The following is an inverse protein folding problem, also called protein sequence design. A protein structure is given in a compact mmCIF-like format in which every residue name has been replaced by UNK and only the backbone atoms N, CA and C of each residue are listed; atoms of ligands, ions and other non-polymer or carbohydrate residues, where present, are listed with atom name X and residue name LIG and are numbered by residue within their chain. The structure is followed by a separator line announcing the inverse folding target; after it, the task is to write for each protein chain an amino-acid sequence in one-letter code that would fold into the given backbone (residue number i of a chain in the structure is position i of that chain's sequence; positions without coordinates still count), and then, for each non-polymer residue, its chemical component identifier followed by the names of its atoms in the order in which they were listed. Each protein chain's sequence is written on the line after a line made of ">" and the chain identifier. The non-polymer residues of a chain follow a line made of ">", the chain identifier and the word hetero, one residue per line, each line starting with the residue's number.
data_IF_932689230829
#
_entry.id   IF_932689230829
#
_cell.length_a   1.000
_cell.length_b   1.000
_cell.length_c   1.000
_cell.angle_alpha   90.00
_cell.angle_beta   90.00
_cell.angle_gamma   90.00
#
_symmetry.space_group_name_H-M   'P 1'
#
loop_
_entity.id
_entity.type
_entity.pdbx_description
1 polymer ?
#
# COMPACT_ATOMS: atom_id res chain seq x y z
N UNK A 1 31.62 3.39 16.39
CA UNK A 1 30.70 3.23 15.47
C UNK A 1 29.93 1.97 14.97
N UNK A 2 28.85 1.45 15.86
CA UNK A 2 28.67 0.24 15.73
C UNK A 2 27.37 0.15 14.79
N UNK A 3 27.60 -0.53 13.78
CA UNK A 3 26.67 -0.79 12.86
C UNK A 3 25.51 -2.07 12.99
N UNK A 4 24.55 -1.33 13.05
CA UNK A 4 23.38 -2.48 13.72
C UNK A 4 22.99 -3.02 12.27
N UNK A 5 22.92 -4.56 12.60
CA UNK A 5 22.41 -5.61 11.79
C UNK A 5 21.32 -4.84 11.00
N UNK A 6 20.46 -5.48 10.10
CA UNK A 6 19.39 -5.75 9.51
C UNK A 6 18.47 -6.84 10.03
N UNK A 7 17.34 -7.18 10.63
CA UNK A 7 17.26 -8.43 11.19
C UNK A 7 16.69 -8.82 9.94
N UNK A 8 16.65 -9.98 9.95
CA UNK A 8 15.47 -10.95 9.04
C UNK A 8 14.43 -10.76 9.48
N UNK A 9 13.62 -9.95 8.73
CA UNK A 9 11.89 -10.10 8.58
C UNK A 9 10.60 -11.23 8.47
N UNK A 10 11.59 -12.28 9.46
CA UNK A 10 10.90 -13.34 9.09
C UNK A 10 9.22 -13.58 9.91
N UNK A 11 8.94 -12.50 9.31
CA UNK A 11 7.50 -12.55 9.24
C UNK A 11 6.39 -13.08 8.64
N UNK A 12 6.28 -14.29 8.34
CA UNK A 12 5.60 -15.16 7.95
C UNK A 12 4.02 -14.76 8.70
N UNK A 13 3.21 -13.81 8.83
CA UNK A 13 1.79 -13.42 9.05
C UNK A 13 1.03 -13.80 8.39
N UNK A 14 -0.33 -13.53 8.56
CA UNK A 14 -1.32 -14.73 8.71
C UNK A 14 -2.30 -14.97 7.01
N UNK A 15 -1.67 -14.25 6.31
CA UNK A 15 -2.27 -14.68 5.06
C UNK A 15 -2.57 -16.42 4.54
N UNK A 16 -2.05 -17.29 5.08
CA UNK A 16 -1.89 -18.40 5.20
C UNK A 16 -3.30 -19.24 5.77
N UNK A 17 -3.86 -18.37 6.41
CA UNK A 17 -4.64 -18.93 7.19
C UNK A 17 -6.29 -18.83 6.55
N UNK A 18 -6.27 -17.32 5.47
CA UNK A 18 -7.60 -16.98 5.07
C UNK A 18 -7.84 -17.90 3.27
N UNK A 19 -6.48 -17.97 2.90
CA UNK A 19 -6.54 -18.95 1.84
C UNK A 19 -7.18 -20.60 2.21
N UNK A 20 -7.46 -21.12 2.96
CA UNK A 20 -7.51 -22.39 2.90
C UNK A 20 -8.97 -22.49 3.35
N UNK A 21 -9.48 -21.48 3.68
CA UNK A 21 -11.14 -21.41 4.52
C UNK A 21 -11.83 -20.82 3.25
N UNK A 22 -11.66 -21.03 1.85
CA UNK A 22 -12.19 -20.44 0.89
C UNK A 22 -12.33 -21.59 -0.53
N UNK A 23 -11.82 -22.41 -0.12
CA UNK A 23 -12.19 -23.89 -0.71
C UNK A 23 -12.92 -24.71 -0.71
N UNK A 24 -13.28 -24.71 0.79
CA UNK A 24 -14.75 -25.73 1.32
C UNK A 24 -16.28 -25.20 0.58
N UNK A 25 -16.33 -23.96 0.04
CA UNK A 25 -17.65 -23.90 -0.59
C UNK A 25 -17.78 -23.65 -1.42
N UNK A 26 -17.15 -24.41 -2.65
CA UNK A 26 -17.45 -24.80 -3.98
C UNK A 26 -17.82 -26.12 -4.83
N UNK A 27 -18.45 -26.75 -4.03
CA UNK A 27 -18.43 -28.24 -4.16
C UNK A 27 -20.25 -28.42 -4.72
N UNK A 28 -20.07 -27.64 -5.02
CA UNK A 28 -22.13 -27.51 -5.17
C UNK A 28 -22.48 -26.80 -6.12
N UNK A 29 -23.13 -27.31 -6.90
CA UNK A 29 -23.81 -27.32 -8.58
C UNK A 29 -22.96 -26.60 -9.50
N UNK A 30 -22.49 -28.19 -10.59
CA UNK A 30 -22.84 -27.79 -11.93
C UNK A 30 -22.30 -29.23 -12.45
N UNK A 31 -23.33 -30.27 -12.35
CA UNK A 31 -24.17 -30.48 -13.22
C UNK A 31 -23.81 -30.77 -14.56
N UNK A 32 -24.35 -31.65 -14.99
CA UNK A 32 -23.05 -32.61 -16.28
C UNK A 32 -22.99 -31.39 -17.39
N UNK A 33 -22.63 -31.52 -18.14
CA UNK A 33 -22.44 -31.96 -19.93
C UNK A 33 -21.29 -32.00 -20.33
N UNK A 34 -20.88 -33.64 -21.05
CA UNK A 34 -20.15 -33.70 -21.73
C UNK A 34 -18.93 -33.06 -22.93
N UNK A 35 -18.02 -32.56 -22.64
CA UNK A 35 -16.81 -32.50 -23.18
C UNK A 35 -15.46 -32.28 -22.43
N UNK A 36 -14.98 -33.48 -22.90
CA UNK A 36 -13.69 -32.94 -21.78
C UNK A 36 -12.50 -32.07 -22.96
N UNK A 37 -13.05 -30.46 -23.40
CA UNK A 37 -12.30 -29.86 -24.30
C UNK A 37 -11.05 -29.41 -22.99
N UNK A 38 -10.12 -29.51 -22.33
CA UNK A 38 -8.78 -29.53 -21.97
C UNK A 38 -8.36 -27.90 -21.70
N UNK A 39 -9.04 -27.11 -21.11
CA UNK A 39 -8.11 -25.70 -20.53
C UNK A 39 -7.33 -25.68 -19.36
N UNK A 40 -6.45 -25.98 -19.45
CA UNK A 40 -5.79 -25.80 -18.01
C UNK A 40 -4.73 -25.07 -18.17
N UNK A 41 -4.96 -24.65 -19.74
CA UNK A 41 -3.64 -23.35 -19.85
C UNK A 41 -3.42 -22.18 -19.41
N UNK A 42 -4.50 -21.65 -18.89
CA UNK A 42 -4.67 -19.96 -18.41
C UNK A 42 -4.44 -20.30 -16.99
N UNK A 43 -4.27 -20.98 -16.18
CA UNK A 43 -4.56 -20.90 -15.12
C UNK A 43 -3.14 -20.93 -14.31
N UNK A 44 -2.37 -21.51 -14.95
CA UNK A 44 -0.73 -21.89 -14.50
C UNK A 44 0.13 -20.60 -14.29
N UNK A 45 -0.02 -19.74 -14.76
CA UNK A 45 0.88 -18.47 -14.95
C UNK A 45 0.78 -17.59 -13.40
N UNK A 46 -0.50 -17.42 -13.16
CA UNK A 46 -0.50 -16.78 -11.66
C UNK A 46 0.63 -17.57 -10.36
N UNK A 47 0.87 -18.83 -10.44
CA UNK A 47 1.17 -19.40 -9.35
C UNK A 47 3.08 -19.55 -9.90
N UNK A 48 3.41 -19.11 -10.93
CA UNK A 48 4.68 -18.88 -11.01
C UNK A 48 5.40 -17.76 -10.20
N UNK A 49 4.29 -16.43 -10.59
CA UNK A 49 4.59 -15.39 -9.91
C UNK A 49 4.68 -15.37 -8.74
N UNK A 50 4.25 -16.02 -7.91
CA UNK A 50 4.48 -15.76 -6.33
C UNK A 50 5.35 -17.13 -6.02
N UNK A 51 6.30 -17.78 -7.08
CA UNK A 51 7.26 -19.28 -6.65
C UNK A 51 8.74 -17.96 -6.94
N UNK A 52 8.35 -16.88 -7.15
CA UNK A 52 9.76 -16.15 -7.69
C UNK A 52 10.50 -15.20 -7.16
N UNK A 53 9.76 -14.69 -5.40
CA UNK A 53 10.19 -13.88 -4.98
C UNK A 53 9.43 -12.58 -5.16
N UNK A 54 8.06 -12.46 -5.90
CA UNK A 54 7.31 -11.14 -6.07
C UNK A 54 6.38 -11.77 -5.39
N UNK A 55 6.45 -10.08 -4.02
CA UNK A 55 5.62 -10.49 -3.24
C UNK A 55 5.09 -8.97 -3.14
N UNK A 56 3.76 -9.06 -3.40
CA UNK A 56 2.47 -8.05 -3.95
C UNK A 56 2.97 -7.06 -2.31
N UNK A 57 3.47 -5.66 -2.69
CA UNK A 57 3.66 -5.00 -1.73
C UNK A 57 2.35 -4.58 -0.71
N UNK A 58 1.43 -4.77 -1.01
CA UNK A 58 0.14 -4.42 -0.03
C UNK A 58 0.25 -2.97 0.06
N UNK A 59 -0.54 -2.91 1.01
CA UNK A 59 -0.63 -1.03 1.75
C UNK A 59 0.60 -0.93 2.22
N UNK A 60 0.95 0.37 1.77
CA UNK A 60 2.42 0.94 2.69
C UNK A 60 1.93 0.84 4.48
N UNK A 61 2.50 0.11 5.37
CA UNK A 61 2.52 -0.24 6.18
C UNK A 61 3.38 1.02 6.94
N UNK A 62 2.97 1.86 7.62
CA UNK A 62 3.73 3.00 7.96
C UNK A 62 4.52 2.11 9.88
N UNK A 63 5.59 2.25 10.11
CA UNK A 63 5.94 1.96 11.31
C UNK A 63 5.16 2.78 13.23
N UNK A 64 4.42 3.47 12.08
CA UNK A 64 3.87 4.50 13.29
C UNK A 64 2.38 4.74 13.17
N UNK A 65 1.77 5.20 14.27
CA UNK A 65 0.01 5.52 13.98
C UNK A 65 -0.23 6.74 14.30
N UNK A 66 0.23 7.41 14.82
CA UNK A 66 -0.12 9.09 15.66
C UNK A 66 1.23 9.80 14.93
N UNK A 67 0.22 10.21 13.90
CA UNK A 67 1.21 11.63 13.25
C UNK A 67 0.51 12.98 13.28
N UNK A 68 1.36 14.26 13.49
CA UNK A 68 0.95 15.67 13.90
C UNK A 68 1.45 16.22 12.52
N UNK A 69 1.02 16.66 12.19
CA UNK A 69 1.52 17.58 10.78
C UNK A 69 1.59 19.51 11.43
N UNK A 70 3.36 19.86 11.26
CA UNK A 70 2.98 21.54 11.65
C UNK A 70 3.73 22.17 10.00
N UNK A 71 3.17 23.19 10.54
CA UNK A 71 3.60 24.43 9.40
C UNK A 71 2.54 23.79 7.83
N UNK A 72 1.43 23.19 7.81
CA UNK A 72 0.64 22.80 7.12
C UNK A 72 -0.69 22.96 7.36
N UNK A 73 -1.02 24.03 7.05
CA UNK A 73 -2.85 24.68 7.29
C UNK A 73 -3.57 23.55 6.24
N UNK A 74 -4.66 23.00 6.95
CA UNK A 74 -5.68 22.25 6.05
C UNK A 74 -6.42 22.70 4.96
N UNK A 75 -6.20 24.39 4.90
CA UNK A 75 -6.63 25.05 4.34
C UNK A 75 -6.20 24.88 2.66
N UNK A 76 -4.45 25.05 2.89
CA UNK A 76 -3.99 24.64 1.76
C UNK A 76 -4.38 23.84 0.70
N UNK A 77 -3.86 23.68 -0.40
CA UNK A 77 -4.00 22.36 -1.34
C UNK A 77 -3.08 21.31 -0.67
N UNK A 78 -1.77 21.98 -0.53
CA UNK A 78 -0.77 20.55 -0.06
C UNK A 78 -1.32 20.13 1.24
N UNK A 79 -1.89 20.36 2.21
CA UNK A 79 -2.26 20.19 3.72
C UNK A 79 -3.87 19.38 3.30
N UNK A 80 -4.15 19.63 2.54
CA UNK A 80 -6.06 18.55 2.07
C UNK A 80 -4.87 17.25 1.19
N UNK A 81 -4.40 17.60 0.62
CA UNK A 81 -3.73 16.38 -0.35
C UNK A 81 -3.08 15.21 0.82
N UNK A 82 -2.55 15.90 1.57
CA UNK A 82 -1.55 15.34 2.55
C UNK A 82 -2.88 14.55 3.81
N UNK A 83 -3.70 15.23 4.24
CA UNK A 83 -4.34 14.53 4.71
C UNK A 83 -5.36 13.64 4.46
N UNK A 84 -5.35 13.69 3.03
CA UNK A 84 -6.51 12.32 2.43
C UNK A 84 -5.44 10.89 2.22
N UNK A 85 -3.96 11.58 1.54
CA UNK A 85 -3.16 10.56 1.77
C UNK A 85 -2.77 9.99 2.43
N UNK A 86 -2.96 10.92 3.98
CA UNK A 86 -2.24 10.15 5.41
C UNK A 86 -3.99 9.13 5.81
N UNK A 87 -4.42 10.20 5.91
CA UNK A 87 -5.79 9.90 6.43
C UNK A 87 -6.34 8.56 6.83
N UNK A 88 -5.66 7.43 5.34
CA UNK A 88 -6.36 6.36 5.29
C UNK A 88 -5.23 5.10 6.17
N UNK A 89 -4.67 5.69 6.67
CA UNK A 89 -3.48 4.84 7.69
C UNK A 89 -3.03 5.34 8.70
N UNK A 90 -2.69 6.21 9.12
CA UNK A 90 -2.52 7.19 10.25
C UNK A 90 -3.35 8.02 10.68
N UNK A 91 -3.12 7.85 12.41
CA UNK A 91 -4.29 9.01 13.17
C UNK A 91 -3.28 10.35 12.95
N UNK A 92 -4.07 11.20 12.31
CA UNK A 92 -3.80 12.89 12.58
C UNK A 92 -4.35 13.29 13.25
N UNK A 93 -3.14 13.88 14.28
CA UNK A 93 -3.68 14.67 15.90
C UNK A 93 -3.45 16.38 15.78
N UNK A 94 -3.87 17.13 16.30
CA UNK A 94 -3.63 18.41 17.08
C UNK A 94 -3.41 17.96 18.04
N UNK A 95 -2.39 19.38 18.30
CA UNK A 95 -1.81 19.48 19.44
C UNK A 95 -3.12 20.01 20.73
N UNK A 96 -2.80 19.63 22.08
CA UNK A 96 -2.12 19.08 22.73
C UNK A 96 -1.81 17.55 22.87
N UNK A 97 -2.16 16.83 21.86
CA UNK A 97 -2.40 15.49 22.34
C UNK A 97 -1.03 14.71 21.96
N UNK A 98 -1.35 13.18 23.03
CA UNK A 98 0.06 12.70 22.90
C UNK A 98 0.54 12.16 21.17
N UNK A 99 1.64 12.34 20.35
CA UNK A 99 1.78 11.83 18.85
C UNK A 99 3.22 11.22 19.03
N UNK A 100 3.48 10.12 17.87
CA UNK A 100 4.85 9.21 17.51
C UNK A 100 5.61 9.99 16.80
N UNK A 101 5.24 10.32 16.03
CA UNK A 101 6.25 11.47 14.76
C UNK A 101 5.30 12.92 14.63
N UNK A 102 6.06 13.58 14.43
CA UNK A 102 6.06 15.17 13.92
C UNK A 102 6.61 14.95 12.73
N UNK A 103 5.81 15.78 11.68
CA UNK A 103 5.97 16.00 10.05
C UNK A 103 5.91 17.33 9.97
N UNK A 104 6.81 18.27 10.39
CA UNK A 104 6.78 19.39 9.86
C UNK A 104 7.38 19.66 8.45
N UNK A 105 6.55 20.92 8.16
CA UNK A 105 7.22 21.17 6.58
C UNK A 105 7.29 22.89 6.44
N UNK A 106 8.92 22.42 6.44
CA UNK A 106 9.76 24.11 6.38
C UNK A 106 9.13 24.62 5.37
N UNK A 107 8.47 24.50 4.08
CA UNK A 107 8.49 25.28 2.91
C UNK A 107 7.56 24.38 1.55
N UNK A 108 6.49 25.28 1.28
CA UNK A 108 5.84 24.53 -0.07
C UNK A 108 5.99 25.78 -1.43
N UNK A 109 6.62 26.02 -1.85
CA UNK A 109 6.98 26.60 -3.13
C UNK A 109 6.24 25.78 -4.77
N UNK A 110 5.48 26.53 -5.14
CA UNK A 110 4.88 26.76 -6.61
C UNK A 110 5.11 27.06 -7.56
N UNK A 111 6.25 27.07 -8.28
CA UNK A 111 6.46 27.58 -9.21
C UNK A 111 6.19 27.34 -10.65
N UNK A 112 6.07 28.08 -11.88
CA UNK A 112 5.80 27.83 -13.34
C UNK A 112 6.90 28.13 -13.82
N UNK A 113 7.79 27.71 -15.04
CA UNK A 113 8.43 27.99 -15.82
C UNK A 113 8.16 27.42 -17.39
N UNK A 114 8.77 28.59 -18.10
CA UNK A 114 8.07 28.16 -19.85
C UNK A 114 9.63 27.23 -19.93
N UNK A 115 8.89 25.68 -20.24
CA UNK A 115 10.11 25.23 -20.72
C UNK A 115 10.40 25.27 -22.42
N UNK A 116 9.34 25.69 -23.11
CA UNK A 116 9.88 25.84 -24.50
C UNK A 116 9.21 27.06 -25.47
N UNK A 117 9.70 27.88 -25.97
CA UNK A 117 8.96 28.54 -26.90
C UNK A 117 8.49 27.76 -28.37
N UNK A 118 7.98 27.37 -28.82
CA UNK A 118 7.65 27.42 -30.54
C UNK A 118 8.00 28.70 -31.12
N UNK A 119 8.44 28.65 -32.14
CA UNK A 119 8.74 29.46 -33.21
C UNK A 119 7.89 29.28 -34.34
N UNK A 120 7.17 30.18 -34.63
CA UNK A 120 6.18 30.22 -36.21
C UNK A 120 6.86 30.83 -37.25
#
# INVERSE_FOLDING_TARGET
>A
MKRAAPAPNTACGPQRRAALRRLAGVTGLVGGWGARVAWPALGGTAVLLGGCGFKLRGAASMGFSRLQLVGVPAATPLGRELRQQLGGRVQLLEPPAPVQVVLRLESAQREKIVTGLTSA
#
